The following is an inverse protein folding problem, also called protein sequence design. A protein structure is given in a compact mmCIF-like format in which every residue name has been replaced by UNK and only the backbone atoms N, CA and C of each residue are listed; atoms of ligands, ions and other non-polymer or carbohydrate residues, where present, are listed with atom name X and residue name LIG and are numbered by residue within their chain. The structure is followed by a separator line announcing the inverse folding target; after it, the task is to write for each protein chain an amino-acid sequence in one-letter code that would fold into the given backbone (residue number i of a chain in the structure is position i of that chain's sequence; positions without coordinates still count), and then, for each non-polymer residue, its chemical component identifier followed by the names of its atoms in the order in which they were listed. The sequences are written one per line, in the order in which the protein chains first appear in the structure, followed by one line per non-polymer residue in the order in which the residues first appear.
data_IF_088858696223
#
_entry.id   IF_088858696223
#
_cell.length_a   1.000
_cell.length_b   1.000
_cell.length_c   1.000
_cell.angle_alpha   90.00
_cell.angle_beta   90.00
_cell.angle_gamma   90.00
#
_symmetry.space_group_name_H-M   'P 1'
#
loop_
_entity.id
_entity.type
_entity.pdbx_description
1 polymer ?
#
# COMPACT_ATOMS: atom_id res chain seq x y z
N UNK A 1 40.11 -8.64 39.81
CA UNK A 1 38.42 -7.88 40.01
C UNK A 1 38.75 -7.69 37.80
N UNK A 2 37.79 -8.55 37.19
CA UNK A 2 37.27 -8.07 35.32
C UNK A 2 36.43 -9.03 35.21
N UNK A 3 35.03 -8.60 35.55
CA UNK A 3 34.03 -8.83 35.03
C UNK A 3 33.44 -8.21 33.53
N UNK A 4 33.56 -8.37 32.36
CA UNK A 4 33.36 -8.49 30.99
C UNK A 4 31.34 -8.17 31.09
N UNK A 5 30.81 -6.72 30.53
CA UNK A 5 30.05 -6.96 30.23
C UNK A 5 29.69 -7.26 28.70
N UNK A 6 28.73 -7.93 28.36
CA UNK A 6 28.66 -8.39 26.90
C UNK A 6 26.93 -8.55 26.60
N UNK A 7 25.72 -7.68 26.96
CA UNK A 7 24.75 -7.93 26.64
C UNK A 7 23.65 -6.99 25.98
N UNK A 8 24.29 -5.57 25.51
CA UNK A 8 23.78 -4.55 24.82
C UNK A 8 23.67 -4.63 23.18
N UNK A 9 25.15 -5.49 22.80
CA UNK A 9 25.01 -5.26 21.40
C UNK A 9 24.79 -6.69 20.96
N UNK A 10 24.23 -7.48 21.54
CA UNK A 10 23.04 -9.44 21.21
C UNK A 10 22.06 -8.77 20.96
N UNK A 11 21.39 -7.56 21.85
CA UNK A 11 19.58 -7.19 21.74
C UNK A 11 19.31 -6.56 20.40
N UNK A 12 20.31 -5.87 20.10
CA UNK A 12 20.28 -4.97 18.60
C UNK A 12 20.30 -6.05 17.28
N UNK A 13 21.34 -7.16 17.51
CA UNK A 13 21.43 -8.02 16.23
C UNK A 13 19.99 -8.52 16.35
N UNK A 14 19.52 -9.07 17.19
CA UNK A 14 18.13 -9.73 17.35
C UNK A 14 17.28 -8.94 16.84
N UNK A 15 17.03 -7.98 17.49
CA UNK A 15 15.78 -6.86 16.81
C UNK A 15 15.66 -6.89 15.20
N UNK A 16 17.60 -6.14 15.12
CA UNK A 16 17.81 -6.39 13.39
C UNK A 16 17.17 -7.72 12.45
N UNK A 17 17.35 -8.81 12.97
CA UNK A 17 16.90 -10.14 12.08
C UNK A 17 15.41 -10.38 12.19
N UNK A 18 14.75 -9.76 13.51
CA UNK A 18 13.04 -9.55 13.07
C UNK A 18 13.01 -8.88 12.29
N UNK A 19 12.98 -7.86 12.07
CA UNK A 19 12.62 -6.89 11.22
C UNK A 19 13.37 -7.32 9.53
N UNK A 20 14.01 -8.07 9.78
CA UNK A 20 14.85 -9.01 8.25
C UNK A 20 13.72 -10.06 7.84
N UNK A 21 13.24 -10.39 9.18
CA UNK A 21 11.90 -12.09 8.61
C UNK A 21 10.72 -11.63 8.58
N UNK A 22 9.92 -10.40 8.78
CA UNK A 22 8.75 -9.87 8.52
C UNK A 22 8.64 -9.55 7.48
N UNK A 23 9.99 -9.34 6.67
CA UNK A 23 10.21 -9.12 4.56
C UNK A 23 9.79 -10.00 4.11
N UNK A 24 10.17 -11.22 4.27
CA UNK A 24 10.06 -12.34 3.77
C UNK A 24 9.00 -12.83 3.20
N UNK A 25 7.61 -12.03 3.40
CA UNK A 25 6.65 -12.87 3.33
C UNK A 25 5.78 -12.47 1.94
N UNK A 26 6.28 -11.73 0.96
CA UNK A 26 5.94 -10.93 -0.01
C UNK A 26 6.67 -11.24 -0.83
N UNK A 27 7.36 -12.52 -1.63
CA UNK A 27 7.85 -12.72 -2.13
C UNK A 27 7.25 -13.24 -3.49
N UNK A 28 7.17 -12.60 -4.70
CA UNK A 28 7.02 -12.95 -6.29
C UNK A 28 7.35 -12.26 -6.88
N UNK A 29 9.18 -11.21 -6.81
CA UNK A 29 9.92 -10.62 -7.84
C UNK A 29 11.22 -10.57 -8.00
N UNK A 30 11.79 -9.97 -8.87
CA UNK A 30 13.18 -10.51 -9.15
C UNK A 30 14.35 -9.79 -8.77
N UNK A 31 15.16 -10.32 -8.46
CA UNK A 31 15.94 -9.90 -6.84
C UNK A 31 16.89 -9.09 -7.41
N UNK A 32 16.75 -7.57 -8.51
CA UNK A 32 18.38 -6.93 -8.94
C UNK A 32 17.67 -5.32 -8.70
N UNK A 33 17.10 -4.85 -8.13
CA UNK A 33 15.98 -3.60 -8.15
C UNK A 33 15.52 -3.45 -6.93
N UNK A 34 14.84 -4.71 -6.34
CA UNK A 34 14.55 -4.80 -4.76
C UNK A 34 15.29 -3.76 -3.93
N UNK A 35 16.30 -4.35 -3.59
CA UNK A 35 16.98 -3.22 -2.28
C UNK A 35 16.56 -1.43 -2.16
N UNK A 36 16.69 -1.02 -3.11
CA UNK A 36 16.64 0.57 -3.40
C UNK A 36 15.10 0.74 -3.04
N UNK A 37 14.11 0.36 -4.05
CA UNK A 37 12.79 -0.06 -4.14
C UNK A 37 12.52 0.26 -2.80
N UNK A 38 12.57 -0.84 -1.92
CA UNK A 38 11.86 -1.03 -0.45
C UNK A 38 11.99 -0.23 0.16
N UNK A 39 13.38 0.25 0.16
CA UNK A 39 14.00 1.26 0.98
C UNK A 39 13.38 2.82 0.81
N UNK A 40 13.16 3.07 -0.84
CA UNK A 40 12.31 4.03 -1.02
C UNK A 40 10.69 4.46 -0.45
N UNK A 41 10.28 3.11 -0.65
CA UNK A 41 8.89 2.92 -0.41
C UNK A 41 8.85 2.87 1.29
N UNK A 42 9.74 2.42 1.99
CA UNK A 42 10.11 2.56 3.43
C UNK A 42 10.15 4.13 3.91
N UNK A 43 10.54 5.04 3.06
CA UNK A 43 11.16 6.06 3.62
C UNK A 43 10.35 6.93 3.20
N UNK A 44 9.62 7.17 1.99
CA UNK A 44 8.16 7.92 1.71
C UNK A 44 7.18 7.27 2.45
N UNK A 45 6.96 6.06 3.21
CA UNK A 45 6.08 6.01 3.82
C UNK A 45 5.78 6.55 5.59
N UNK A 46 7.63 6.31 6.47
CA UNK A 46 7.89 7.22 6.96
C UNK A 46 8.04 8.51 6.82
N UNK A 47 8.16 9.46 5.85
CA UNK A 47 8.10 10.39 5.62
C UNK A 47 7.17 10.94 5.19
N UNK A 48 5.80 10.33 4.66
CA UNK A 48 4.70 10.35 5.05
C UNK A 48 4.14 10.99 6.55
N UNK A 49 4.28 9.95 7.42
CA UNK A 49 3.93 9.58 8.58
C UNK A 49 4.61 10.82 9.53
N UNK A 50 5.75 11.74 9.16
CA UNK A 50 6.56 12.54 9.71
C UNK A 50 6.24 13.92 8.92
N UNK A 51 5.39 13.75 8.24
CA UNK A 51 5.08 15.23 7.69
C UNK A 51 3.65 15.32 7.66
N UNK A 52 2.80 14.41 7.88
CA UNK A 52 1.24 14.19 7.76
C UNK A 52 0.99 14.06 9.62
N UNK A 53 -0.05 15.06 10.08
CA UNK A 53 -0.42 14.27 11.13
C UNK A 53 -1.65 13.15 11.54
N UNK A 54 -1.06 12.42 11.98
CA UNK A 54 -1.55 10.92 11.91
C UNK A 54 -3.03 11.33 12.10
N UNK A 55 -3.64 11.75 12.94
CA UNK A 55 -5.34 12.35 12.87
C UNK A 55 -5.65 12.57 11.72
N UNK A 56 -4.93 13.59 11.03
CA UNK A 56 -5.63 14.25 9.49
C UNK A 56 -5.70 12.96 8.45
N UNK A 57 -4.52 12.19 8.39
CA UNK A 57 -4.48 10.43 7.67
C UNK A 57 -5.56 9.76 7.83
N UNK A 58 -5.43 9.44 9.05
CA UNK A 58 -6.57 8.46 9.40
C UNK A 58 -8.34 8.68 9.31
N UNK A 59 -7.90 10.13 9.14
CA UNK A 59 -9.65 11.25 9.60
C UNK A 59 -10.02 11.02 7.60
N UNK A 60 -9.06 11.28 6.80
CA UNK A 60 -8.88 11.69 5.55
C UNK A 60 -9.37 9.66 4.73
N UNK A 61 -8.46 8.58 5.08
CA UNK A 61 -8.65 7.51 5.04
C UNK A 61 -9.40 6.67 5.05
N UNK A 62 -9.38 6.62 6.18
CA UNK A 62 -10.34 5.42 7.20
C UNK A 62 -11.57 5.93 8.35
N UNK A 63 -12.07 6.23 6.60
CA UNK A 63 -13.69 7.06 7.47
C UNK A 63 -14.71 5.99 7.72
N UNK A 64 -13.79 4.36 7.96
CA UNK A 64 -15.18 3.42 8.81
C UNK A 64 -14.48 2.45 9.21
N UNK A 65 -14.55 2.16 10.00
CA UNK A 65 -13.56 1.02 11.62
C UNK A 65 -13.51 -0.58 10.65
N UNK A 66 -13.81 -0.69 9.66
CA UNK A 66 -13.61 -1.90 8.91
C UNK A 66 -12.57 -1.77 7.83
N UNK A 67 -12.37 -0.73 7.48
CA UNK A 67 -11.66 -0.31 6.33
C UNK A 67 -10.15 0.44 6.83
N UNK A 68 -9.26 -0.28 7.71
CA UNK A 68 -7.93 0.20 7.76
C UNK A 68 -6.88 -0.31 7.06
N UNK A 69 -7.52 -0.96 5.66
CA UNK A 69 -6.22 -1.24 5.22
C UNK A 69 -5.47 -0.34 4.43
N UNK A 70 -4.03 0.25 4.63
CA UNK A 70 -4.05 1.49 3.40
C UNK A 70 -2.70 0.68 2.57
N UNK A 71 -2.63 1.29 1.30
CA UNK A 71 -1.70 1.13 0.31
C UNK A 71 -1.11 2.50 0.12
N UNK A 72 0.10 1.99 -0.35
CA UNK A 72 0.65 3.11 -0.93
C UNK A 72 1.93 3.00 -2.10
N UNK A 73 1.92 3.88 -3.24
CA UNK A 73 2.64 3.94 -4.21
C UNK A 73 3.19 5.20 -4.05
N UNK A 74 4.60 5.30 -4.85
CA UNK A 74 5.60 6.39 -4.82
C UNK A 74 6.31 6.73 -6.32
N UNK A 75 6.28 7.76 -6.85
CA UNK A 75 7.06 7.69 -8.33
C UNK A 75 7.48 9.19 -8.29
N UNK A 76 8.60 8.97 -8.63
CA UNK A 76 9.04 8.28 -9.65
C UNK A 76 10.06 7.21 -8.92
N UNK A 77 9.77 5.99 -9.24
CA UNK A 77 10.98 4.58 -9.20
C UNK A 77 12.12 4.55 -10.01
N UNK A 78 13.25 5.03 -10.03
CA UNK A 78 14.16 4.84 -10.54
C UNK A 78 16.19 4.57 -10.05
N UNK A 79 16.77 4.06 -10.71
CA UNK A 79 18.32 4.01 -9.79
C UNK A 79 18.52 5.42 -10.34
N UNK A 80 19.19 5.90 -9.14
CA UNK A 80 19.83 6.99 -8.96
C UNK A 80 20.80 7.53 -10.39
N UNK A 81 21.62 6.64 -10.66
CA UNK A 81 22.34 6.48 -11.92
C UNK A 81 21.65 7.05 -13.32
N UNK A 82 20.30 7.31 -13.59
CA UNK A 82 19.39 7.12 -14.62
C UNK A 82 18.45 9.00 -13.79
N UNK A 83 18.29 9.07 -13.01
CA UNK A 83 18.33 10.41 -12.39
C UNK A 83 18.58 11.94 -13.46
N UNK A 84 19.67 11.75 -13.47
CA UNK A 84 19.92 13.29 -14.46
C UNK A 84 19.48 13.07 -15.98
N UNK A 85 19.55 11.68 -16.60
CA UNK A 85 18.97 11.33 -18.09
C UNK A 85 17.24 11.56 -17.89
N UNK A 86 16.76 11.99 -16.82
CA UNK A 86 15.09 11.71 -16.71
C UNK A 86 14.56 12.84 -16.76
N UNK A 87 13.05 13.04 -17.66
CA UNK A 87 12.79 14.66 -17.34
C UNK A 87 11.50 14.16 -16.28
N UNK A 88 11.42 15.64 -15.88
CA UNK A 88 10.22 14.89 -14.32
C UNK A 88 8.53 15.99 -14.80
N UNK A 89 7.83 15.54 -15.43
CA UNK A 89 6.67 16.39 -15.41
C UNK A 89 5.72 15.82 -14.60
N UNK A 90 4.66 16.65 -14.43
CA UNK A 90 3.28 16.66 -12.97
C UNK A 90 2.34 15.66 -13.92
N UNK A 91 1.75 15.98 -15.29
CA UNK A 91 0.79 15.65 -15.75
C UNK A 91 1.14 13.89 -16.04
N UNK A 92 2.80 13.82 -16.48
CA UNK A 92 3.17 12.84 -16.61
C UNK A 92 2.91 11.86 -15.25
N UNK A 93 3.62 12.01 -14.04
CA UNK A 93 3.53 11.51 -12.97
C UNK A 93 1.80 11.22 -12.12
N UNK A 94 1.06 12.39 -12.55
CA UNK A 94 0.08 12.14 -11.92
C UNK A 94 -1.20 11.13 -13.07
N UNK A 95 -0.41 10.97 -14.32
CA UNK A 95 -1.32 10.04 -15.17
C UNK A 95 -0.59 8.18 -14.81
N UNK A 96 0.26 8.37 -14.59
CA UNK A 96 0.79 7.09 -14.37
C UNK A 96 0.45 6.64 -12.79
N UNK A 97 0.89 7.17 -11.98
CA UNK A 97 -0.16 7.21 -10.55
C UNK A 97 -1.52 6.84 -10.15
N UNK A 98 -2.26 7.36 -11.48
CA UNK A 98 -3.85 7.09 -11.65
C UNK A 98 -3.99 5.86 -12.25
N UNK A 99 -3.32 5.33 -13.44
CA UNK A 99 -3.16 4.18 -13.99
C UNK A 99 -2.65 3.09 -13.11
N UNK A 100 -1.73 3.35 -11.87
CA UNK A 100 -1.25 2.56 -10.65
C UNK A 100 -2.70 2.24 -10.18
N UNK A 101 -3.53 3.22 -9.65
CA UNK A 101 -4.26 2.77 -9.03
C UNK A 101 -5.11 2.12 -9.50
N UNK A 102 -5.80 2.46 -10.82
CA UNK A 102 -6.81 1.23 -11.47
C UNK A 102 -6.75 0.28 -11.58
N UNK A 103 -5.62 0.00 -12.22
CA UNK A 103 -4.73 -1.33 -12.86
C UNK A 103 -4.30 -2.39 -11.39
N UNK A 104 -4.16 -1.22 -10.26
CA UNK A 104 -3.34 -1.94 -8.90
C UNK A 104 -2.10 -2.78 -8.84
N UNK A 105 -1.39 -1.67 -9.84
CA UNK A 105 0.21 -1.91 -10.29
C UNK A 105 1.20 -1.51 -9.20
N UNK A 106 2.07 -1.73 -8.34
CA UNK A 106 2.99 -1.16 -7.39
C UNK A 106 4.24 -0.61 -8.50
N UNK A 107 4.14 -0.70 -9.52
CA UNK A 107 5.76 -0.18 -9.86
C UNK A 107 5.17 0.27 -11.45
N UNK A 108 5.71 1.80 -11.46
CA UNK A 108 5.57 2.05 -13.38
C UNK A 108 5.61 1.32 -14.18
N UNK A 109 6.93 0.18 -14.81
CA UNK A 109 7.08 -0.34 -15.68
C UNK A 109 5.96 -1.46 -15.74
N UNK A 110 5.16 -2.16 -14.94
CA UNK A 110 4.04 -2.95 -14.78
C UNK A 110 2.15 -2.54 -14.72
N UNK A 111 2.26 -1.26 -15.20
CA UNK A 111 1.24 -1.10 -15.28
C UNK A 111 0.23 -1.61 -16.80
N UNK A 112 -0.61 -1.86 -16.93
CA UNK A 112 -1.59 -2.22 -17.59
C UNK A 112 -2.26 -0.78 -18.28
N UNK A 113 -2.07 -0.71 -19.03
CA UNK A 113 -3.00 0.21 -20.14
C UNK A 113 -4.13 -0.15 -20.38
N UNK A 114 -4.50 -0.77 -20.61
CA UNK A 114 -5.88 -1.37 -21.17
C UNK A 114 -7.00 -1.61 -20.33
N UNK A 115 -6.68 -1.55 -18.38
CA UNK A 115 -7.93 -1.66 -17.71
C UNK A 115 -8.39 -0.19 -17.83
N UNK A 116 -9.64 0.09 -17.54
CA UNK A 116 -10.15 1.42 -17.72
C UNK A 116 -11.59 1.36 -16.87
N UNK A 117 -11.61 2.11 -15.97
CA UNK A 117 -13.15 1.81 -15.23
C UNK A 117 -13.95 2.45 -15.97
N UNK A 118 -15.24 2.05 -15.49
CA UNK A 118 -16.55 2.02 -16.17
C UNK A 118 -16.88 3.10 -16.65
N UNK A 119 -17.53 3.90 -17.82
CA UNK A 119 -17.65 5.55 -18.29
C UNK A 119 -18.86 5.40 -17.49
N UNK A 120 -19.48 6.76 -17.02
CA UNK A 120 -20.06 7.39 -16.01
C UNK A 120 -21.70 7.73 -16.64
N UNK A 121 -21.61 7.71 -17.93
CA UNK A 121 -23.15 7.66 -18.79
C UNK A 121 -22.89 6.20 -19.96
N UNK A 122 -23.55 4.90 -19.14
CA UNK A 122 -23.44 3.88 -19.98
C UNK A 122 -24.09 2.67 -19.66
N UNK A 123 -25.03 2.04 -19.86
CA UNK A 123 -25.53 1.07 -19.47
C UNK A 123 -24.30 0.10 -19.24
N UNK A 124 -24.75 -0.63 -17.80
CA UNK A 124 -24.21 -1.67 -16.83
C UNK A 124 -24.02 -3.16 -18.21
N UNK A 125 -23.29 -3.13 -19.26
CA UNK A 125 -22.97 -4.32 -19.99
C UNK A 125 -21.99 -5.19 -19.24
N UNK A 126 -22.25 -6.20 -18.60
CA UNK A 126 -21.25 -6.71 -17.51
C UNK A 126 -19.87 -7.01 -19.11
N UNK A 127 -18.95 -5.84 -18.84
CA UNK A 127 -17.87 -6.45 -19.22
C UNK A 127 -16.96 -7.19 -18.41
N UNK A 128 -17.32 -8.73 -18.23
CA UNK A 128 -16.73 -9.29 -18.07
C UNK A 128 -15.47 -9.77 -18.00
N UNK A 129 -14.85 -8.63 -17.74
CA UNK A 129 -13.08 -8.70 -17.79
C UNK A 129 -12.18 -7.99 -17.68
N UNK A 130 -12.91 -6.94 -16.95
CA UNK A 130 -11.71 -5.92 -16.89
C UNK A 130 -11.89 -5.33 -15.29
N UNK A 131 -11.21 -6.53 -14.08
CA UNK A 131 -11.58 -6.09 -12.68
C UNK A 131 -10.29 -4.96 -12.32
N UNK A 132 -10.78 -4.02 -12.01
CA UNK A 132 -10.30 -2.67 -11.77
C UNK A 132 -10.26 -2.78 -10.10
N UNK A 133 -9.65 -1.28 -10.14
CA UNK A 133 -9.44 -1.69 -8.60
C UNK A 133 -10.08 -0.28 -7.85
N UNK A 134 -11.21 -0.87 -6.85
CA UNK A 134 -12.14 0.13 -6.23
C UNK A 134 -11.41 0.91 -4.66
N UNK A 135 -11.84 2.22 -4.75
CA UNK A 135 -10.97 2.83 -4.15
C UNK A 135 -12.14 3.47 -2.94
N UNK A 136 -11.86 3.71 -1.66
CA UNK A 136 -12.80 4.17 -0.40
C UNK A 136 -12.32 5.65 -0.30
N UNK A 137 -11.21 5.55 -0.25
CA UNK A 137 -10.41 6.99 -0.26
C UNK A 137 -8.99 7.15 -0.78
N UNK A 138 -8.55 8.27 -0.88
CA UNK A 138 -7.33 8.21 -1.59
C UNK A 138 -6.62 9.70 -1.30
N UNK A 139 -5.45 10.07 -0.38
CA UNK A 139 -4.52 11.43 -0.16
C UNK A 139 -3.42 10.90 -1.31
N UNK A 140 -3.28 12.39 -1.64
CA UNK A 140 -2.19 12.38 -2.86
C UNK A 140 -1.30 13.31 -2.36
N UNK A 141 -0.17 12.93 -2.33
CA UNK A 141 1.21 13.65 -1.67
C UNK A 141 2.13 14.23 -3.03
N UNK A 142 2.23 15.53 -3.18
CA UNK A 142 2.82 16.07 -4.29
C UNK A 142 4.21 17.07 -3.66
N UNK A 143 5.50 16.46 -3.87
CA UNK A 143 6.80 17.09 -3.22
C UNK A 143 7.77 17.54 -4.61
N UNK A 144 7.95 18.52 -4.73
CA UNK A 144 9.21 19.18 -5.30
C UNK A 144 8.86 20.76 -6.12
N UNK A 145 9.41 20.63 -7.01
CA UNK A 145 9.57 22.23 -8.01
C UNK A 145 8.35 22.18 -8.38
N UNK A 146 7.67 23.22 -8.64
CA UNK A 146 6.32 24.03 -9.42
C UNK A 146 5.51 23.25 -9.18
N UNK A 147 5.63 22.38 -7.66
CA UNK A 147 4.46 21.45 -7.19
C UNK A 147 2.79 22.11 -7.08
N UNK A 148 2.60 23.77 -6.68
CA UNK A 148 1.61 24.45 -7.09
C UNK A 148 0.86 24.60 -8.18
N UNK A 149 1.97 24.43 -9.55
CA UNK A 149 1.19 24.44 -10.91
C UNK A 149 0.36 23.10 -11.05
N UNK A 150 0.77 22.18 -10.41
CA UNK A 150 0.54 20.69 -10.74
C UNK A 150 -1.55 20.33 -10.37
N UNK A 151 -1.39 20.26 -11.52
CA UNK A 151 -3.11 20.14 -11.75
C UNK A 151 -3.68 18.95 -11.21
N UNK A 152 -4.26 18.63 -10.30
CA UNK A 152 -4.65 17.75 -9.05
C UNK A 152 -6.21 17.80 -9.19
N UNK A 153 -6.48 16.99 -10.70
CA UNK A 153 -7.87 16.65 -11.05
C UNK A 153 -8.18 15.47 -10.07
N UNK A 154 -9.54 15.18 -9.13
CA UNK A 154 -10.49 14.33 -9.01
C UNK A 154 -10.56 13.15 -9.85
N UNK A 155 -9.74 11.74 -9.96
CA UNK A 155 -9.65 11.05 -11.17
C UNK A 155 -11.56 10.80 -10.82
N UNK A 156 -11.39 10.07 -11.97
CA UNK A 156 -12.96 9.45 -12.44
C UNK A 156 -13.47 8.73 -10.65
N UNK A 157 -15.03 9.33 -11.06
CA UNK A 157 -16.05 8.97 -9.81
C UNK A 157 -16.19 7.71 -9.90
N UNK A 158 -16.17 7.17 -10.65
CA UNK A 158 -16.50 5.73 -11.04
C UNK A 158 -15.43 4.40 -10.27
N UNK A 159 -14.55 4.86 -9.91
CA UNK A 159 -13.09 4.48 -8.84
C UNK A 159 -13.38 3.95 -7.47
N UNK A 160 -14.42 5.49 -7.45
CA UNK A 160 -14.62 5.40 -5.88
C UNK A 160 -16.08 4.64 -5.27
N UNK A 161 -16.50 4.40 -4.13
CA UNK A 161 -17.53 4.03 -3.78
C UNK A 161 -18.44 4.91 -3.39
N UNK A 162 -19.92 4.44 -4.22
CA UNK A 162 -21.01 5.52 -4.53
C UNK A 162 -21.20 6.01 -3.03
N UNK A 163 -21.07 5.33 -1.58
CA UNK A 163 -21.72 6.06 -0.35
C UNK A 163 -20.64 7.16 -0.09
N UNK A 164 -19.59 6.96 -0.46
CA UNK A 164 -18.88 8.28 0.11
C UNK A 164 -18.87 9.78 -0.95
N UNK A 165 -19.19 10.56 -0.20
CA UNK A 165 -18.74 12.08 -1.40
C UNK A 165 -17.57 12.45 -2.09
N UNK A 166 -17.63 12.46 -3.22
CA UNK A 166 -16.06 12.96 -4.19
C UNK A 166 -15.37 13.42 -3.02
N UNK A 167 -15.66 14.53 -2.45
CA UNK A 167 -15.11 15.78 -1.68
C UNK A 167 -14.65 15.12 -0.54
N UNK A 168 -14.59 13.99 0.13
CA UNK A 168 -13.95 13.27 1.13
C UNK A 168 -13.52 12.06 0.45
N UNK A 169 -13.74 11.59 -0.81
CA UNK A 169 -12.93 10.57 -1.23
C UNK A 169 -11.43 10.92 -1.82
N UNK A 170 -11.66 12.10 -2.08
CA UNK A 170 -9.98 12.32 -2.35
C UNK A 170 -9.71 13.45 -1.87
N UNK A 171 -8.21 13.70 -1.18
CA UNK A 171 -7.25 14.58 -1.18
C UNK A 171 -6.47 14.76 -1.31
N UNK A 172 -5.83 16.33 -1.21
CA UNK A 172 -4.51 16.17 -2.10
C UNK A 172 -3.00 17.09 -1.55
N UNK A 173 -2.25 16.98 -0.71
CA UNK A 173 -1.53 17.55 0.10
C UNK A 173 0.12 17.99 -1.34
N UNK A 174 0.24 19.25 -0.96
CA UNK A 174 1.80 19.44 -1.91
C UNK A 174 2.51 20.12 -1.04
N UNK A 175 3.62 19.84 -1.04
CA UNK A 175 4.82 20.25 -0.60
C UNK A 175 6.11 20.84 -1.56
N UNK A 176 7.04 22.09 -1.26
CA UNK A 176 7.57 22.38 -2.75
C UNK A 176 9.06 21.84 -1.72
N UNK A 177 9.29 21.15 -0.93
CA UNK A 177 10.32 20.55 -0.61
C UNK A 177 10.92 18.78 -1.03
N UNK A 178 11.62 19.16 -2.07
CA UNK A 178 11.59 17.92 -2.63
C UNK A 178 11.83 16.92 -2.10
N UNK A 179 11.74 15.50 -2.30
CA UNK A 179 12.19 13.79 -1.78
C UNK A 179 12.75 13.36 -2.70
N UNK A 180 13.94 12.20 -1.38
CA UNK A 180 14.50 11.09 -2.32
C UNK A 180 15.66 12.21 -3.33
N UNK A 181 15.84 12.87 -3.62
CA UNK A 181 16.66 13.90 -4.05
C UNK A 181 16.29 13.55 -5.73
N UNK A 182 14.60 13.46 -5.71
CA UNK A 182 14.09 14.20 -6.90
C UNK A 182 13.15 14.83 -7.37
N UNK A 183 13.76 16.02 -8.32
CA UNK A 183 13.64 17.71 -8.58
C UNK A 183 11.58 17.31 -8.32
N UNK A 184 10.81 16.39 -8.71
CA UNK A 184 9.81 15.98 -8.89
C UNK A 184 9.62 14.52 -7.93
N UNK A 185 7.93 14.78 -6.92
CA UNK A 185 7.95 13.24 -6.55
C UNK A 185 6.56 13.55 -6.33
N UNK A 186 5.62 12.01 -6.62
CA UNK A 186 4.71 11.80 -6.03
C UNK A 186 3.74 10.96 -5.53
N UNK A 187 3.29 10.70 -4.08
CA UNK A 187 3.21 9.45 -3.18
C UNK A 187 1.68 9.55 -3.71
N UNK A 188 0.43 8.53 -3.81
CA UNK A 188 -0.55 8.38 -3.27
C UNK A 188 -0.57 7.03 -2.28
N UNK A 189 -1.30 7.59 -1.12
CA UNK A 189 -1.74 6.38 -0.06
C UNK A 189 -3.24 5.92 -0.58
N UNK A 190 -3.70 5.01 -0.05
CA UNK A 190 -5.01 4.85 -1.07
C UNK A 190 -5.39 3.54 0.28
N UNK A 191 -6.83 3.82 0.41
CA UNK A 191 -7.94 2.62 1.21
C UNK A 191 -8.48 2.01 -0.44
N UNK A 192 -8.23 0.98 -0.69
CA UNK A 192 -8.52 0.25 -1.40
C UNK A 192 -8.42 -1.26 -1.32
N UNK A 193 -9.22 -1.60 -2.61
CA UNK A 193 -9.07 -3.13 -2.42
C UNK A 193 -7.92 -3.74 -3.14
N UNK A 194 -7.02 -3.37 -2.92
CA UNK A 194 -5.06 -3.32 -3.29
C UNK A 194 -4.84 -4.27 -2.44
N UNK A 195 -5.02 -4.30 -1.22
CA UNK A 195 -4.30 -5.53 -0.41
C UNK A 195 -4.87 -7.07 -0.50
N UNK A 196 -6.53 -6.91 -1.15
CA UNK A 196 -7.66 -7.70 -0.77
C UNK A 196 -6.85 -9.58 -1.46
N UNK A 197 -6.25 -9.38 -2.59
CA UNK A 197 -5.25 -10.73 -3.38
C UNK A 197 -3.79 -11.17 -2.32
N UNK A 198 -3.73 -10.49 -1.52
CA UNK A 198 -2.76 -10.98 -0.51
C UNK A 198 -3.01 -11.35 0.50
N UNK A 199 -3.86 -10.77 0.79
CA UNK A 199 -4.80 -10.92 2.18
C UNK A 199 -5.10 -12.55 1.77
N UNK A 200 -5.94 -12.79 1.14
CA UNK A 200 -6.49 -14.03 0.52
C UNK A 200 -5.89 -15.19 0.39
N UNK A 201 -4.56 -14.54 -0.45
CA UNK A 201 -3.48 -15.99 -0.22
C UNK A 201 -2.47 -16.09 1.28
N UNK A 202 -3.26 -15.26 1.89
CA UNK A 202 -2.22 -15.29 3.25
C UNK A 202 -2.99 -16.18 3.91
N UNK A 203 -4.40 -15.84 4.21
CA UNK A 203 -5.78 -16.54 5.12
C UNK A 203 -5.59 -18.05 4.60
N UNK A 204 -5.71 -17.90 3.43
CA UNK A 204 -5.88 -19.77 3.08
C UNK A 204 -4.25 -20.31 2.85
N UNK A 205 -2.76 -20.09 3.17
CA UNK A 205 -1.92 -20.13 3.72
C UNK A 205 -2.05 -20.56 4.89
N UNK A 206 -2.12 -19.64 6.00
CA UNK A 206 -2.70 -20.09 7.36
C UNK A 206 -3.36 -21.26 7.79
N UNK A 207 -4.54 -21.15 7.01
CA UNK A 207 -6.02 -22.41 7.08
C UNK A 207 -5.41 -23.88 6.55
N UNK A 208 -4.26 -23.80 5.78
CA UNK A 208 -3.53 -25.17 5.19
C UNK A 208 -2.29 -25.77 6.43
N UNK A 209 -1.79 -24.70 6.86
CA UNK A 209 -1.21 -25.41 7.59
C UNK A 209 -1.53 -25.44 9.28
N UNK A 210 -2.76 -24.64 9.44
CA UNK A 210 -3.68 -24.77 10.69
C UNK A 210 -4.29 -26.24 10.57
N UNK A 211 -4.91 -26.63 9.39
CA UNK A 211 -5.48 -28.25 9.21
C UNK A 211 -4.62 -29.00 8.91
N UNK A 212 -3.41 -28.73 8.47
CA UNK A 212 -2.58 -29.74 8.98
C UNK A 212 -1.54 -29.92 10.59
N UNK A 213 -2.42 -29.52 11.16
CA UNK A 213 -1.66 -29.08 12.56
C UNK A 213 0.12 -28.71 12.77
N UNK A 214 0.10 -27.84 11.70
CA UNK A 214 1.44 -27.71 11.75
C UNK A 214 1.80 -26.80 12.43
N UNK A 215 3.49 -26.66 13.36
CA UNK A 215 3.81 -25.93 14.24
C UNK A 215 2.67 -25.72 15.50
N UNK A 216 1.48 -25.90 15.41
CA UNK A 216 0.95 -25.78 16.42
C UNK A 216 1.33 -26.18 18.25
N UNK A 217 1.87 -27.02 18.26
CA UNK A 217 3.09 -27.13 19.37
C UNK A 217 3.59 -25.70 19.85
N UNK A 218 4.10 -25.64 18.89
CA UNK A 218 5.16 -24.27 19.58
C UNK A 218 4.50 -23.14 19.78
N UNK A 219 3.08 -23.13 19.83
CA UNK A 219 2.01 -21.51 19.90
C UNK A 219 1.48 -22.24 21.05
N UNK A 220 1.18 -23.77 21.57
CA UNK A 220 0.21 -24.42 22.56
C UNK A 220 1.53 -24.15 23.92
N UNK A 221 2.40 -23.85 23.35
CA UNK A 221 3.70 -23.84 24.68
C UNK A 221 3.82 -22.79 25.54
N UNK A 222 3.28 -21.32 24.54
CA UNK A 222 3.23 -20.42 24.94
C UNK A 222 1.69 -19.72 25.29
N UNK A 223 1.19 -20.36 25.82
CA UNK A 223 -0.26 -20.33 25.82
C UNK A 223 -1.27 -20.30 24.84
N UNK A 224 -0.73 -20.58 23.73
CA UNK A 224 -1.55 -19.90 22.15
C UNK A 224 -2.63 -20.91 21.84
N UNK A 225 -4.00 -21.00 22.12
CA UNK A 225 -5.00 -22.22 22.31
C UNK A 225 -5.75 -22.32 20.74
N UNK A 226 -5.75 -23.55 20.21
CA UNK A 226 -6.34 -23.20 18.48
C UNK A 226 -7.46 -22.75 18.60
N UNK A 227 -8.13 -22.13 19.24
CA UNK A 227 -9.45 -20.96 19.69
C UNK A 227 -9.00 -19.65 19.34
N UNK A 228 -8.03 -19.21 19.75
CA UNK A 228 -7.31 -17.86 19.52
C UNK A 228 -7.13 -18.21 18.10
N UNK A 229 -6.38 -19.14 17.32
CA UNK A 229 -6.36 -19.04 15.57
C UNK A 229 -7.87 -18.70 15.20
N UNK A 230 -8.51 -19.82 15.22
CA UNK A 230 -10.12 -19.81 14.88
C UNK A 230 -10.74 -18.47 14.79
N UNK A 231 -10.45 -17.51 16.02
CA UNK A 231 -10.67 -16.13 15.90
C UNK A 231 -10.22 -14.96 15.31
N UNK A 232 -8.87 -15.47 15.16
CA UNK A 232 -7.73 -14.40 14.38
C UNK A 232 -8.36 -14.86 13.02
N UNK A 233 -8.52 -15.95 12.54
CA UNK A 233 -9.19 -15.93 11.36
C UNK A 233 -10.28 -15.27 10.85
N UNK A 234 -11.42 -15.84 11.53
CA UNK A 234 -12.76 -15.45 11.24
C UNK A 234 -12.42 -13.88 11.40
N UNK A 235 -11.88 -13.17 11.87
CA UNK A 235 -11.48 -11.38 12.16
C UNK A 235 -10.64 -11.17 10.91
N UNK A 236 -10.14 -11.95 10.51
CA UNK A 236 -8.92 -11.57 8.91
C UNK A 236 -10.09 -12.03 7.83
N UNK A 237 -11.10 -13.22 7.59
CA UNK A 237 -11.93 -12.85 6.90
C UNK A 237 -13.02 -12.35 6.75
N UNK A 238 -13.35 -11.73 8.03
CA UNK A 238 -14.58 -10.51 7.93
C UNK A 238 -13.57 -9.28 7.13
N UNK A 239 -12.78 -9.19 7.62
CA UNK A 239 -11.77 -7.90 6.69
C UNK A 239 -11.55 -8.35 5.48
N UNK A 240 -11.62 -9.22 4.77
CA UNK A 240 -11.33 -9.83 3.37
C UNK A 240 -12.97 -8.92 2.74
N UNK A 241 -14.28 -9.92 3.81
CA UNK A 241 -14.69 -9.35 3.09
C UNK A 241 -15.94 -8.52 2.70
N UNK A 242 -15.31 -7.45 4.12
CA UNK A 242 -15.63 -5.95 4.11
C UNK A 242 -15.14 -5.21 2.54
N UNK A 243 -13.78 -5.22 2.46
CA UNK A 243 -13.29 -5.11 1.50
C UNK A 243 -13.17 -5.48 0.42
N UNK A 244 -14.13 -6.68 -0.02
CA UNK A 244 -14.86 -7.83 -1.07
C UNK A 244 -15.97 -6.98 -1.83
N UNK A 245 -16.74 -6.53 -0.66
CA UNK A 245 -18.15 -5.79 -0.47
C UNK A 245 -18.38 -4.11 -1.00
N UNK A 246 -17.10 -3.65 -0.85
CA UNK A 246 -16.84 -2.62 -1.22
C UNK A 246 -16.92 -2.10 -2.78
N UNK A 247 -16.98 -3.01 -3.80
CA UNK A 247 -17.85 -2.57 -5.44
C UNK A 247 -18.95 -3.27 -5.67
N UNK A 248 -20.10 -3.40 -4.65
CA UNK A 248 -21.51 -3.44 -4.26
C UNK A 248 -21.93 -2.39 -4.32
#
# INVERSE_FOLDING_TARGET
VASSAPDSQQFEERNTQKYSLELSFLYKCPPSLEKNYFKTIVASVICVFFYVVVGELVSALCCHPEYKLLSVSTIPQMPSSSVPYSSFSWTGLLKHLRQMLISNTKMEEGIDWHVRPPPASGWIRSFAGSSFNTSLANLLILRGKDVYCAETGQGPATIYTPWLPPAEAFSAWKSPIPFNKYEKSATLVSNSQALLGPLEDIVRKAWNMFASRAYIHQYDTFGISEDNFLDSFTALEQVVSSYRELKS
#
